data_IF_887170741249
#
_entry.id   IF_887170741249
#
_cell.length_a   1.000
_cell.length_b   1.000
_cell.length_c   1.000
_cell.angle_alpha   90.00
_cell.angle_beta   90.00
_cell.angle_gamma   90.00
#
_symmetry.space_group_name_H-M   'P 1'
#
loop_
_entity.id
_entity.type
_entity.pdbx_description
1 polymer ?
#
# COMPACT_ATOMS: atom_id res chain seq x y z
N UNK A 1 -5.28 24.85 17.85
CA UNK A 1 -4.70 24.22 18.78
C UNK A 1 -5.33 23.23 19.68
N UNK A 2 -5.38 21.76 19.17
CA UNK A 2 -4.01 20.89 18.80
C UNK A 2 -4.73 19.64 17.55
N UNK A 3 -4.40 20.56 15.97
CA UNK A 3 -4.08 19.38 15.38
C UNK A 3 -2.75 18.99 15.36
N UNK A 4 -2.03 19.38 16.24
CA UNK A 4 -0.43 18.78 15.92
C UNK A 4 0.23 16.82 16.47
N UNK A 5 -0.92 16.42 16.81
CA UNK A 5 -0.78 15.10 17.94
C UNK A 5 -1.46 14.02 16.60
N UNK A 6 -1.70 14.16 15.35
CA UNK A 6 -2.22 12.97 14.15
C UNK A 6 -1.19 13.21 13.43
N UNK A 7 -0.66 12.64 12.66
CA UNK A 7 0.16 11.73 11.15
C UNK A 7 1.83 12.28 11.62
N UNK A 8 1.92 12.96 10.87
CA UNK A 8 3.95 13.41 11.00
C UNK A 8 4.19 13.91 12.32
N UNK A 9 3.34 14.89 13.00
CA UNK A 9 3.43 15.74 14.26
C UNK A 9 3.69 15.12 15.39
N UNK A 10 2.97 13.56 15.38
CA UNK A 10 3.57 12.56 16.26
C UNK A 10 5.03 12.06 16.61
N UNK A 11 5.42 11.63 15.53
CA UNK A 11 6.44 11.16 15.19
C UNK A 11 7.33 12.10 15.38
N UNK A 12 7.53 13.44 14.67
CA UNK A 12 8.86 14.25 14.62
C UNK A 12 8.48 15.68 15.98
N UNK A 13 7.53 15.27 16.50
CA UNK A 13 7.65 16.53 17.62
C UNK A 13 7.17 15.26 19.15
N UNK A 14 6.31 14.71 19.61
CA UNK A 14 6.22 13.97 20.65
C UNK A 14 7.10 13.09 21.01
N UNK A 15 7.05 11.98 20.61
CA UNK A 15 8.53 11.43 20.16
C UNK A 15 9.29 11.36 20.34
N UNK A 16 10.61 12.75 19.52
CA UNK A 16 11.63 13.32 20.47
C UNK A 16 11.46 13.79 21.85
N UNK A 17 10.71 14.23 21.96
CA UNK A 17 10.07 15.15 23.44
C UNK A 17 10.28 14.26 24.17
N UNK A 18 9.74 12.69 24.05
CA UNK A 18 9.16 11.56 25.36
C UNK A 18 10.81 10.92 25.33
N UNK A 19 11.15 10.78 24.09
CA UNK A 19 12.70 10.24 24.16
C UNK A 19 13.92 10.91 24.75
N UNK A 20 13.68 11.86 24.84
CA UNK A 20 14.42 12.87 26.03
C UNK A 20 14.76 12.81 26.96
N UNK A 21 13.61 12.17 27.71
CA UNK A 21 13.39 12.19 29.02
C UNK A 21 14.15 10.59 29.50
N UNK A 22 14.27 9.77 28.20
CA UNK A 22 14.62 8.18 28.50
C UNK A 22 16.64 8.94 29.11
N UNK A 23 17.55 8.13 29.83
CA UNK A 23 18.82 7.50 30.14
C UNK A 23 19.19 7.57 28.69
N UNK A 24 20.48 7.98 28.30
CA UNK A 24 21.03 7.71 26.78
C UNK A 24 20.34 8.09 26.21
N UNK A 25 19.63 9.17 25.69
CA UNK A 25 18.67 9.73 24.97
C UNK A 25 19.30 9.12 23.61
N UNK A 26 19.98 9.77 23.21
CA UNK A 26 21.14 9.31 21.73
C UNK A 26 21.08 8.12 21.26
N UNK A 27 21.18 6.83 21.87
CA UNK A 27 21.07 5.60 21.62
C UNK A 27 19.39 5.48 20.80
N UNK A 28 18.36 5.56 21.97
CA UNK A 28 17.70 5.54 21.71
C UNK A 28 16.66 6.69 19.86
N UNK A 29 17.54 7.66 20.17
CA UNK A 29 17.09 8.33 19.14
C UNK A 29 17.10 8.08 17.80
N UNK A 30 18.35 7.48 17.85
CA UNK A 30 18.84 6.60 16.47
C UNK A 30 18.33 5.64 16.20
N UNK A 31 18.09 4.61 17.24
CA UNK A 31 17.05 3.50 17.01
C UNK A 31 16.13 3.71 16.52
N UNK A 32 15.12 4.14 16.76
CA UNK A 32 13.75 5.24 16.64
C UNK A 32 13.88 5.98 15.05
N UNK A 33 14.58 6.53 14.55
CA UNK A 33 14.34 6.94 13.29
C UNK A 33 15.42 6.28 12.54
N UNK A 34 16.60 5.21 12.84
CA UNK A 34 16.19 4.40 11.58
C UNK A 34 15.21 3.25 11.56
N UNK A 35 14.62 2.59 12.35
CA UNK A 35 13.14 2.31 12.55
C UNK A 35 12.80 2.77 10.93
N UNK A 36 12.48 3.76 11.12
CA UNK A 36 11.23 4.80 10.24
C UNK A 36 11.93 4.45 8.87
N UNK A 37 12.95 4.82 8.93
CA UNK A 37 13.61 4.77 7.63
C UNK A 37 13.45 3.01 7.04
N UNK A 38 13.71 2.28 7.68
CA UNK A 38 13.24 0.78 7.24
C UNK A 38 11.87 0.78 7.40
N UNK A 39 10.75 1.21 8.20
CA UNK A 39 9.59 1.04 7.68
C UNK A 39 9.19 1.77 6.08
N UNK A 40 10.06 2.87 5.94
CA UNK A 40 9.51 3.66 4.98
C UNK A 40 10.20 3.11 3.46
N UNK A 41 11.72 2.29 3.77
CA UNK A 41 12.03 1.53 2.80
C UNK A 41 11.40 0.45 2.41
N UNK A 42 10.77 -0.24 3.36
CA UNK A 42 10.02 -1.58 3.21
C UNK A 42 8.62 -1.02 2.45
N UNK A 43 8.22 -0.36 2.58
CA UNK A 43 7.18 -0.23 2.14
C UNK A 43 7.04 0.12 0.54
N UNK A 44 8.04 1.73 0.38
CA UNK A 44 8.08 1.94 -1.07
C UNK A 44 9.01 0.94 -1.79
N UNK A 45 9.77 0.25 -1.61
CA UNK A 45 10.17 -0.77 -2.53
C UNK A 45 9.07 -1.39 -3.33
N UNK A 46 8.52 -2.06 -2.56
CA UNK A 46 7.37 -3.45 -3.24
C UNK A 46 6.03 -2.25 -3.99
N UNK A 47 5.74 -1.01 -3.58
CA UNK A 47 5.16 -0.15 -4.49
C UNK A 47 5.38 0.45 -5.15
N UNK A 48 6.69 0.44 -5.46
CA UNK A 48 7.44 1.01 -7.00
C UNK A 48 7.40 0.02 -7.80
N UNK A 49 7.93 -1.44 -7.51
CA UNK A 49 8.15 -3.01 -8.49
C UNK A 49 6.31 -3.01 -8.51
N UNK A 50 5.35 -2.98 -8.49
CA UNK A 50 4.24 -3.32 -8.13
C UNK A 50 3.84 -2.30 -9.70
N UNK A 51 3.81 -1.23 -9.22
CA UNK A 51 3.60 -0.38 -10.73
C UNK A 51 4.22 -0.63 -12.21
N UNK A 52 5.76 -1.04 -11.49
CA UNK A 52 6.98 -0.96 -12.63
C UNK A 52 6.43 -2.24 -13.15
N UNK A 53 5.81 -3.34 -12.90
CA UNK A 53 5.75 -4.82 -13.18
C UNK A 53 3.99 -4.94 -13.60
N UNK A 54 3.60 -4.02 -13.14
CA UNK A 54 2.07 -3.67 -13.74
C UNK A 54 1.86 -3.14 -15.40
N UNK A 55 3.57 -2.14 -15.51
CA UNK A 55 3.03 -1.62 -17.07
C UNK A 55 4.07 -2.42 -17.68
N UNK A 56 4.61 -3.16 -17.11
CA UNK A 56 6.08 -3.97 -18.18
C UNK A 56 4.90 -5.43 -18.62
N UNK A 57 3.78 -5.90 -17.63
CA UNK A 57 2.93 -6.59 -17.76
C UNK A 57 2.46 -6.67 -19.27
N UNK A 58 1.60 -5.42 -19.17
CA UNK A 58 0.68 -4.40 -20.39
C UNK A 58 1.77 -4.28 -21.86
N UNK A 59 2.83 -3.83 -21.67
CA UNK A 59 3.61 -3.58 -22.73
C UNK A 59 4.62 -4.52 -22.84
N UNK A 60 4.41 -5.93 -23.79
CA UNK A 60 5.29 -6.44 -24.47
C UNK A 60 6.90 -5.83 -25.03
N UNK A 61 6.54 -4.74 -25.50
CA UNK A 61 7.92 -3.87 -25.85
C UNK A 61 8.60 -3.66 -24.32
N UNK A 62 8.61 -3.42 -23.45
CA UNK A 62 9.36 -3.07 -22.35
C UNK A 62 9.61 -4.60 -21.58
N UNK A 63 9.56 -5.40 -22.29
CA UNK A 63 10.37 -6.77 -21.60
C UNK A 63 11.74 -7.12 -22.06
N UNK A 64 12.27 -6.82 -22.69
CA UNK A 64 13.74 -6.75 -22.99
C UNK A 64 14.39 -6.37 -22.56
N UNK A 65 15.21 -7.11 -21.63
CA UNK A 65 16.19 -5.94 -20.27
C UNK A 65 16.77 -4.73 -20.40
N UNK A 66 17.31 -4.38 -21.32
CA UNK A 66 17.73 -3.11 -21.54
C UNK A 66 16.82 -2.11 -21.47
N UNK A 67 15.77 -2.40 -21.97
CA UNK A 67 14.53 -1.24 -21.94
C UNK A 67 14.04 -1.63 -20.79
N UNK A 68 13.76 -2.26 -19.81
CA UNK A 68 13.17 -2.77 -18.83
C UNK A 68 14.21 -2.14 -17.53
N UNK A 69 15.13 -1.66 -17.81
CA UNK A 69 15.79 -0.84 -17.01
C UNK A 69 16.25 0.60 -17.25
N UNK A 70 16.13 0.98 -18.49
CA UNK A 70 16.09 2.41 -19.08
C UNK A 70 14.89 2.71 -18.48
N UNK A 71 13.63 1.85 -18.55
CA UNK A 71 12.48 2.18 -17.63
C UNK A 71 11.82 2.63 -16.71
N UNK A 72 12.93 1.44 -15.74
CA UNK A 72 12.91 1.95 -14.29
C UNK A 72 13.53 2.71 -13.59
N UNK A 73 14.30 3.53 -14.14
CA UNK A 73 15.65 4.68 -13.87
C UNK A 73 14.47 5.82 -14.05
N UNK A 74 13.73 5.61 -15.56
CA UNK A 74 12.93 6.73 -16.05
C UNK A 74 11.59 6.80 -15.25
N UNK A 75 11.43 5.93 -14.39
CA UNK A 75 9.87 6.14 -13.38
C UNK A 75 10.40 6.89 -12.26
N UNK A 76 11.53 6.34 -11.80
CA UNK A 76 12.15 6.90 -10.64
C UNK A 76 12.69 8.30 -10.36
N UNK A 77 13.34 8.66 -11.82
CA UNK A 77 13.28 10.13 -11.79
C UNK A 77 12.14 10.57 -12.28
N UNK A 78 11.05 10.36 -12.71
CA UNK A 78 9.92 10.96 -13.19
C UNK A 78 9.20 11.12 -11.61
N UNK A 79 9.36 9.98 -10.67
CA UNK A 79 9.51 9.84 -9.33
C UNK A 79 9.65 11.08 -8.21
N UNK A 80 11.20 10.77 -8.56
CA UNK A 80 11.98 12.65 -7.89
C UNK A 80 11.39 13.65 -8.04
N UNK A 81 10.83 14.43 -9.88
CA UNK A 81 10.73 15.40 -10.06
C UNK A 81 9.46 15.78 -9.55
N UNK A 82 8.88 14.75 -9.58
CA UNK A 82 7.06 14.81 -9.18
C UNK A 82 6.84 15.46 -7.33
N UNK A 83 8.68 14.60 -6.87
CA UNK A 83 8.52 14.90 -4.99
C UNK A 83 9.19 16.21 -4.84
N UNK A 84 9.61 17.05 -5.73
CA UNK A 84 9.92 18.67 -5.25
C UNK A 84 9.61 19.08 -5.06
N UNK A 85 8.00 19.26 -5.56
CA UNK A 85 6.62 20.51 -4.73
C UNK A 85 7.03 20.12 -3.49
N UNK A 86 6.81 18.64 -2.75
CA UNK A 86 6.76 18.18 -1.23
C UNK A 86 8.27 18.80 -0.64
N UNK A 87 8.92 19.31 -1.11
CA UNK A 87 10.62 20.30 -0.34
C UNK A 87 10.60 21.11 -0.08
N UNK A 88 9.67 21.94 -1.14
CA UNK A 88 9.77 23.22 -0.84
C UNK A 88 9.00 23.92 0.92
N UNK A 89 8.90 24.69 0.98
CA UNK A 89 8.83 25.30 2.33
C UNK A 89 6.99 25.35 2.54
N UNK A 90 6.38 25.18 1.55
CA UNK A 90 5.18 24.99 1.73
C UNK A 90 4.51 23.93 1.40
N UNK A 91 6.10 22.23 1.71
CA UNK A 91 5.80 20.93 0.77
C UNK A 91 5.03 20.37 1.72
N UNK A 92 5.08 20.77 2.91
CA UNK A 92 3.87 19.97 3.89
C UNK A 92 2.50 20.04 3.82
N UNK A 93 2.03 21.03 3.26
CA UNK A 93 0.36 21.51 2.66
C UNK A 93 -0.13 20.69 1.61
N UNK A 94 1.02 20.53 0.43
CA UNK A 94 0.60 19.72 -0.71
C UNK A 94 1.30 18.22 -0.30
N UNK A 95 1.74 17.98 0.78
CA UNK A 95 1.90 16.56 1.58
C UNK A 95 0.31 16.06 1.86
N UNK A 96 0.16 16.94 3.02
CA UNK A 96 -1.11 16.92 3.48
C UNK A 96 -2.73 16.75 2.33
N UNK A 97 -2.54 17.52 1.50
CA UNK A 97 -3.74 17.78 0.36
C UNK A 97 -3.56 16.26 -0.27
N UNK A 98 -2.38 15.95 -0.54
CA UNK A 98 -2.49 14.26 -1.32
C UNK A 98 -3.20 13.37 -0.41
N UNK A 99 -2.35 13.50 0.77
CA UNK A 99 -3.07 12.39 1.60
C UNK A 99 -4.59 12.02 2.02
N UNK A 100 -4.81 12.94 1.97
CA UNK A 100 -6.03 13.30 1.95
C UNK A 100 -7.34 12.85 1.00
N UNK A 101 -6.62 12.95 -0.56
CA UNK A 101 -7.44 13.16 -1.30
C UNK A 101 -6.94 11.72 -2.24
N UNK A 102 -6.04 11.08 -1.61
CA UNK A 102 -5.85 9.59 -2.36
C UNK A 102 -6.40 8.51 -1.95
N UNK A 103 -7.01 8.72 -0.83
CA UNK A 103 -7.76 7.54 -0.17
C UNK A 103 -9.24 7.09 -0.78
N UNK A 104 -9.47 8.66 -0.92
CA UNK A 104 -10.86 8.57 -2.41
C UNK A 104 -10.82 7.69 -3.33
N UNK A 105 -9.86 7.75 -4.09
CA UNK A 105 -10.30 6.80 -5.76
C UNK A 105 -9.22 5.24 -4.89
N UNK A 106 -8.77 5.16 -4.06
CA UNK A 106 -8.39 3.71 -3.78
C UNK A 106 -9.59 3.06 -3.01
N UNK A 107 -10.35 3.84 -2.10
CA UNK A 107 -11.53 2.97 -1.98
C UNK A 107 -12.33 2.56 -2.92
N UNK A 108 -12.65 3.69 -3.57
CA UNK A 108 -13.52 3.68 -5.13
C UNK A 108 -12.41 2.22 -6.44
N UNK A 109 -11.48 2.13 -6.22
CA UNK A 109 -10.45 1.28 -6.90
C UNK A 109 -10.80 -0.38 -6.69
N UNK A 110 -11.24 -0.43 -5.03
CA UNK A 110 -11.54 -1.70 -4.13
C UNK A 110 -12.36 -2.37 -4.00
N UNK A 111 -13.43 -0.92 -4.30
CA UNK A 111 -15.08 -1.59 -4.53
C UNK A 111 -15.16 -2.14 -6.13
N UNK A 112 -14.62 -1.67 -6.88
CA UNK A 112 -14.46 -2.32 -8.23
C UNK A 112 -14.02 -3.21 -8.52
N UNK A 113 -13.17 -3.65 -8.06
CA UNK A 113 -12.21 -4.97 -8.18
C UNK A 113 -13.00 -5.83 -7.23
N UNK A 114 -13.44 -5.68 -6.52
CA UNK A 114 -14.50 -6.90 -5.50
C UNK A 114 -15.81 -7.17 -6.32
N UNK A 115 -16.38 -5.99 -7.31
CA UNK A 115 -17.67 -5.89 -7.66
C UNK A 115 -17.25 -6.82 -9.20
N UNK A 116 -15.87 -6.75 -9.62
CA UNK A 116 -16.16 -7.54 -10.65
C UNK A 116 -15.42 -9.21 -10.52
N UNK A 117 -14.83 -9.33 -9.28
CA UNK A 117 -14.22 -10.52 -8.70
C UNK A 117 -16.22 -11.72 -8.76
N UNK A 118 -16.68 -11.01 -7.96
CA UNK A 118 -17.77 -11.41 -7.07
C UNK A 118 -19.16 -11.72 -8.61
N UNK A 119 -18.99 -11.01 -8.92
CA UNK A 119 -20.21 -9.95 -9.72
C UNK A 119 -20.45 -10.66 -11.47
N UNK A 120 -19.33 -10.00 -12.14
CA UNK A 120 -18.62 -10.89 -13.23
C UNK A 120 -17.81 -11.80 -13.20
N UNK A 121 -17.16 -12.53 -12.69
CA UNK A 121 -16.20 -13.51 -12.49
C UNK A 121 -17.52 -14.64 -12.19
N UNK A 122 -17.70 -14.15 -11.09
CA UNK A 122 -18.45 -15.52 -10.59
C UNK A 122 -17.83 -16.12 -9.33
N UNK A 123 -18.74 -15.55 -8.09
CA UNK A 123 -17.68 -16.18 -6.95
C UNK A 123 -17.44 -17.70 -6.99
N UNK A 124 -18.60 -18.31 -7.31
CA UNK A 124 -18.01 -20.04 -7.42
C UNK A 124 -17.10 -20.26 -8.02
N UNK A 125 -16.97 -20.13 -9.54
CA UNK A 125 -15.73 -19.71 -10.46
C UNK A 125 -14.17 -19.75 -9.77
N UNK A 126 -14.00 -18.65 -9.30
CA UNK A 126 -13.33 -18.35 -8.27
C UNK A 126 -12.64 -18.87 -6.84
N UNK A 127 -13.68 -19.47 -6.07
CA UNK A 127 -13.37 -20.63 -5.10
C UNK A 127 -13.16 -22.25 -5.79
N UNK A 128 -13.34 -21.90 -6.88
CA UNK A 128 -13.05 -23.64 -7.96
C UNK A 128 -11.10 -23.38 -7.83
N UNK A 129 -11.11 -22.37 -8.58
CA UNK A 129 -9.50 -21.56 -8.81
C UNK A 129 -8.55 -21.64 -7.42
N UNK A 130 -9.10 -20.63 -6.62
CA UNK A 130 -8.42 -20.89 -5.22
C UNK A 130 -8.12 -22.29 -4.83
N UNK A 131 -9.48 -23.32 -5.00
CA UNK A 131 -9.21 -24.92 -4.29
C UNK A 131 -8.28 -25.25 -5.15
N UNK A 132 -8.14 -24.91 -6.59
CA UNK A 132 -7.00 -25.79 -7.43
C UNK A 132 -5.57 -25.38 -7.11
N UNK A 133 -5.52 -24.08 -6.19
CA UNK A 133 -4.34 -23.44 -6.29
C UNK A 133 -3.68 -24.31 -4.83
N UNK A 134 -4.34 -24.57 -4.16
CA UNK A 134 -3.80 -24.72 -2.11
C UNK A 134 -4.06 -26.40 -2.26
N UNK A 135 -4.44 -26.99 -3.16
CA UNK A 135 -4.52 -28.02 -3.30
C UNK A 135 -5.96 -29.23 -1.96
N UNK A 136 -6.57 -30.37 -2.75
CA UNK A 136 -7.57 -30.49 -1.64
C UNK A 136 -7.60 -30.94 -0.69
N UNK A 137 -8.32 -30.85 0.48
CA UNK A 137 -8.96 -31.08 2.19
C UNK A 137 -10.26 -31.19 2.00
N UNK A 138 -10.74 -32.67 1.66
CA UNK A 138 -12.56 -32.46 1.72
C UNK A 138 -12.85 -32.69 3.06
N UNK A 139 -12.29 -32.22 4.04
CA UNK A 139 -12.81 -31.80 5.31
C UNK A 139 -13.26 -30.35 5.83
N UNK A 140 -12.13 -29.59 5.61
CA UNK A 140 -12.13 -28.02 5.76
C UNK A 140 -13.07 -27.64 4.91
N UNK A 141 -13.09 -28.10 3.27
CA UNK A 141 -14.03 -27.58 2.83
C UNK A 141 -14.98 -26.77 2.59
N UNK A 142 -16.21 -27.07 3.35
CA UNK A 142 -17.61 -27.07 3.51
C UNK A 142 -17.74 -25.68 4.48
N UNK A 143 -16.84 -25.62 5.68
CA UNK A 143 -16.87 -24.78 6.51
C UNK A 143 -15.96 -23.72 6.32
N UNK A 144 -14.72 -24.16 5.54
CA UNK A 144 -13.78 -22.86 4.93
C UNK A 144 -14.97 -22.34 3.84
N UNK A 145 -15.61 -22.84 2.69
CA UNK A 145 -16.41 -22.09 1.78
C UNK A 145 -17.73 -21.12 2.19
N UNK A 146 -18.43 -21.89 3.10
CA UNK A 146 -19.55 -21.29 3.99
C UNK A 146 -18.98 -19.59 4.31
N UNK A 147 -18.03 -19.97 5.13
CA UNK A 147 -17.31 -18.75 5.86
C UNK A 147 -16.86 -17.70 5.07
N UNK A 148 -16.56 -17.55 3.88
CA UNK A 148 -15.51 -17.18 2.72
C UNK A 148 -16.49 -16.61 1.87
N UNK A 149 -17.56 -17.68 1.66
CA UNK A 149 -18.68 -17.00 0.82
C UNK A 149 -19.41 -16.05 1.34
N UNK A 150 -19.70 -15.95 2.82
CA UNK A 150 -20.72 -14.74 3.44
C UNK A 150 -19.50 -13.71 3.95
N UNK A 151 -18.36 -13.96 4.09
CA UNK A 151 -17.52 -12.78 4.18
C UNK A 151 -17.32 -12.06 2.50
N UNK A 152 -16.93 -12.83 1.29
CA UNK A 152 -17.15 -11.85 0.45
C UNK A 152 -17.90 -11.39 -0.10
N UNK A 153 -18.98 -12.31 -0.23
CA UNK A 153 -20.23 -12.38 -0.93
C UNK A 153 -20.85 -10.89 -0.23
N UNK A 154 -21.17 -10.40 1.31
CA UNK A 154 -21.63 -9.87 1.86
C UNK A 154 -20.69 -8.91 2.49
N UNK A 155 -20.24 -9.33 3.36
CA UNK A 155 -19.43 -8.50 4.62
C UNK A 155 -18.08 -7.11 3.75
N UNK A 156 -17.16 -7.55 2.74
CA UNK A 156 -16.36 -7.17 2.61
C UNK A 156 -17.19 -5.74 1.33
N UNK A 157 -18.17 -5.87 0.73
CA UNK A 157 -18.78 -5.27 -0.12
C UNK A 157 -19.76 -4.05 0.48
N UNK A 158 -20.20 -4.51 1.59
CA UNK A 158 -20.89 -3.71 2.77
C UNK A 158 -20.13 -2.71 3.72
N UNK A 159 -18.54 -3.51 4.05
CA UNK A 159 -18.10 -2.95 4.78
C UNK A 159 -17.14 -1.45 3.77
N UNK A 160 -17.34 -1.80 2.15
CA UNK A 160 -16.18 -1.04 1.27
C UNK A 160 -17.32 0.10 0.62
N UNK A 161 -18.59 0.29 0.64
CA UNK A 161 -19.46 0.73 0.46
C UNK A 161 -20.17 2.15 1.69
#
# INVERSE_FOLDING_TARGET
>A
FEPSILGAGLVFVTYPEALSELPLPQIWSIAFFFMMICLGLGTQFPSVETVITALQDEFLFFRKPRVATIFRILVCALGFLLGIPMTTYGGYYVLQLLDTFVAIPLLLVGFFEIFAIIWLYGYRRFSEDVLLMFGHSSGTYCLFYWYYSWNWVFMTPVVLL
#
